data_IF_127376839372
#
_entry.id   IF_127376839372
#
_cell.length_a   1.000
_cell.length_b   1.000
_cell.length_c   1.000
_cell.angle_alpha   90.00
_cell.angle_beta   90.00
_cell.angle_gamma   90.00
#
_symmetry.space_group_name_H-M   'P 1'
#
loop_
_entity.id
_entity.type
_entity.pdbx_description
1 polymer ?
#
# COMPACT_ATOMS: atom_id res chain seq x y z
N UNK A 1 10.16 -17.32 -3.49
CA UNK A 1 9.02 -16.03 -3.68
C UNK A 1 9.28 -16.31 -5.28
N UNK A 2 8.23 -16.84 -6.44
CA UNK A 2 8.57 -16.99 -8.05
C UNK A 2 8.32 -15.40 -8.47
N UNK A 3 8.94 -15.33 -9.94
CA UNK A 3 8.63 -13.92 -10.36
C UNK A 3 7.19 -13.29 -10.19
N UNK A 4 6.21 -14.15 -10.42
CA UNK A 4 4.77 -13.80 -10.63
C UNK A 4 3.89 -13.45 -9.61
N UNK A 5 4.63 -14.03 -8.55
CA UNK A 5 4.25 -13.95 -6.97
C UNK A 5 4.81 -12.21 -6.89
N UNK A 6 6.01 -12.41 -6.90
CA UNK A 6 6.92 -10.48 -6.74
C UNK A 6 5.60 -9.60 -7.66
N UNK A 7 5.53 -10.11 -8.34
CA UNK A 7 4.32 -8.67 -9.57
C UNK A 7 3.40 -8.74 -9.04
N UNK A 8 2.60 -10.28 -8.21
CA UNK A 8 1.54 -9.83 -7.78
C UNK A 8 1.00 -9.31 -6.63
N UNK A 9 2.31 -9.32 -5.84
CA UNK A 9 2.84 -8.52 -4.36
C UNK A 9 3.02 -7.11 -5.23
N UNK A 10 3.62 -6.72 -5.90
CA UNK A 10 3.60 -5.35 -6.51
C UNK A 10 2.46 -4.75 -6.93
N UNK A 11 1.63 -4.96 -7.83
CA UNK A 11 -0.31 -5.22 -7.81
C UNK A 11 -0.85 -5.08 -6.87
N UNK A 12 -0.53 -5.83 -5.67
CA UNK A 12 -1.51 -5.35 -4.79
C UNK A 12 -1.12 -3.95 -3.46
N UNK A 13 0.21 -4.26 -3.51
CA UNK A 13 0.86 -2.79 -2.70
C UNK A 13 0.24 -1.68 -3.65
N UNK A 14 0.41 -1.74 -4.98
CA UNK A 14 0.21 -0.54 -5.23
C UNK A 14 -1.66 -0.27 -5.26
N UNK A 15 -2.44 -1.23 -5.31
CA UNK A 15 -3.87 -0.94 -5.09
C UNK A 15 -4.17 -0.66 -3.70
N UNK A 16 -3.06 -1.19 -2.59
CA UNK A 16 -3.48 -0.82 -1.03
C UNK A 16 -3.25 0.84 -1.02
N UNK A 17 -2.00 1.07 -1.66
CA UNK A 17 -1.81 2.30 -1.72
C UNK A 17 -2.80 3.67 -2.17
N UNK A 18 -3.28 2.90 -3.47
CA UNK A 18 -4.90 3.93 -3.89
C UNK A 18 -5.80 4.11 -2.90
N UNK A 19 -6.34 2.55 -2.22
CA UNK A 19 -7.10 2.82 -0.92
C UNK A 19 -6.92 3.45 -0.46
N UNK A 20 -5.51 3.77 0.13
CA UNK A 20 -5.01 4.64 1.43
C UNK A 20 -5.08 5.92 1.10
N UNK A 21 -5.04 6.41 0.27
CA UNK A 21 -5.20 7.91 -0.77
C UNK A 21 -6.84 8.37 -0.74
N UNK A 22 -7.73 7.20 -1.18
CA UNK A 22 -8.83 7.45 -1.29
C UNK A 22 -9.25 7.78 0.36
N UNK A 23 -9.00 7.00 1.29
CA UNK A 23 -9.63 6.91 2.53
C UNK A 23 -9.18 8.55 3.19
N UNK A 24 -7.75 8.88 3.15
CA UNK A 24 -6.80 9.52 3.85
C UNK A 24 -8.29 11.11 3.01
N UNK A 25 -8.20 10.98 1.92
CA UNK A 25 -8.66 12.30 1.35
C UNK A 25 -10.01 12.41 1.83
N UNK A 26 -11.25 11.15 1.95
CA UNK A 26 -12.55 11.43 2.59
C UNK A 26 -12.33 11.34 4.13
N UNK A 27 -11.54 11.66 4.44
CA UNK A 27 -11.39 11.93 6.08
C UNK A 27 -11.33 13.35 6.38
N UNK A 28 -10.10 13.64 5.52
CA UNK A 28 -9.48 15.22 5.55
C UNK A 28 -11.36 16.19 4.81
N UNK A 29 -11.82 15.76 4.34
CA UNK A 29 -13.32 15.98 3.69
C UNK A 29 -14.56 16.10 4.70
N UNK A 30 -14.27 15.33 5.94
CA UNK A 30 -15.56 15.29 7.04
C UNK A 30 -14.70 16.35 8.11
N UNK A 31 -15.83 16.79 8.90
CA UNK A 31 -15.63 17.45 10.39
C UNK A 31 -15.10 16.55 11.06
N UNK A 32 -15.66 15.42 11.67
CA UNK A 32 -15.33 13.98 12.40
C UNK A 32 -15.49 12.75 12.29
N UNK A 33 -14.80 12.81 11.57
CA UNK A 33 -14.42 10.95 10.47
C UNK A 33 -14.58 10.28 11.68
N UNK A 34 -15.71 8.88 11.57
CA UNK A 34 -16.06 8.16 12.13
C UNK A 34 -14.88 7.12 12.87
N UNK A 35 -14.58 6.34 13.81
CA UNK A 35 -13.78 5.85 14.73
C UNK A 35 -13.65 4.64 13.33
N UNK A 36 -14.12 3.87 12.53
CA UNK A 36 -14.49 2.80 11.86
C UNK A 36 -13.21 3.32 10.65
N UNK A 37 -13.41 4.50 10.56
CA UNK A 37 -12.29 4.87 8.94
C UNK A 37 -11.05 4.88 9.38
N UNK A 38 -11.01 5.36 10.64
CA UNK A 38 -9.55 5.18 11.45
C UNK A 38 -8.98 3.72 11.37
N UNK A 39 -10.06 2.87 12.09
CA UNK A 39 -9.37 1.51 11.39
C UNK A 39 -9.29 1.20 10.37
N UNK A 40 -10.12 1.26 9.81
CA UNK A 40 -9.99 1.07 8.03
C UNK A 40 -8.56 1.66 7.93
N UNK A 41 -8.10 2.54 7.98
CA UNK A 41 -7.37 3.49 7.68
C UNK A 41 -5.86 2.33 8.04
N UNK A 42 -5.86 2.31 9.41
CA UNK A 42 -5.03 1.56 9.97
C UNK A 42 -5.03 -0.07 9.61
N UNK A 43 -5.72 -0.92 9.66
CA UNK A 43 -6.17 -2.00 8.47
C UNK A 43 -5.04 -2.08 7.25
N UNK A 44 -5.47 -1.07 6.19
CA UNK A 44 -4.59 -0.99 5.01
C UNK A 44 -3.21 -0.79 5.38
N UNK A 45 -2.78 0.36 6.09
CA UNK A 45 -1.17 0.49 6.28
C UNK A 45 -0.63 -0.57 7.37
N UNK A 46 -0.97 -1.46 7.93
CA UNK A 46 -0.34 -3.14 8.30
C UNK A 46 -0.71 -3.99 7.05
N UNK A 47 -1.61 -3.85 6.18
CA UNK A 47 -1.42 -4.37 4.89
C UNK A 47 -0.41 -4.04 3.85
N UNK A 48 0.29 -3.04 4.01
CA UNK A 48 1.33 -2.24 2.77
C UNK A 48 2.35 -2.75 3.54
N UNK A 49 2.72 -2.61 4.87
CA UNK A 49 3.59 -3.02 5.40
C UNK A 49 3.98 -4.34 5.71
N UNK A 50 2.69 -5.37 5.47
CA UNK A 50 3.06 -6.71 5.25
C UNK A 50 3.61 -7.13 3.65
N UNK A 51 3.11 -6.60 2.99
CA UNK A 51 3.59 -6.61 1.53
C UNK A 51 4.99 -5.97 1.60
N UNK A 52 5.32 -5.30 1.65
CA UNK A 52 7.10 -4.65 1.44
C UNK A 52 7.40 -4.95 2.43
N UNK A 53 7.47 -5.25 3.56
CA UNK A 53 8.14 -6.44 4.24
C UNK A 53 8.52 -7.92 3.62
N UNK A 54 6.98 -8.41 2.89
CA UNK A 54 7.66 -9.79 2.11
C UNK A 54 8.10 -9.64 0.86
N UNK A 55 8.42 -8.15 0.11
CA UNK A 55 9.36 -7.49 -0.83
C UNK A 55 10.31 -7.83 -0.30
N UNK A 56 10.82 -7.30 0.53
CA UNK A 56 12.02 -6.88 1.00
C UNK A 56 12.95 -8.58 1.19
N UNK A 57 12.00 -9.21 1.52
CA UNK A 57 12.80 -10.43 2.66
C UNK A 57 13.03 -11.64 1.19
N UNK A 58 12.29 -11.14 -0.08
CA UNK A 58 12.30 -11.85 -1.29
C UNK A 58 13.56 -10.79 -2.18
N UNK A 59 14.21 -10.04 -1.10
CA UNK A 59 15.16 -9.33 -2.08
C UNK A 59 14.77 -8.40 -3.62
N UNK A 60 13.12 -8.20 -3.18
CA UNK A 60 13.25 -7.42 -4.53
C UNK A 60 11.90 -6.06 -3.78
N UNK A 61 12.79 -5.15 -2.94
CA UNK A 61 11.91 -4.08 -2.43
C UNK A 61 10.60 -3.24 -3.51
N UNK A 62 9.82 -2.86 -2.38
CA UNK A 62 9.37 -1.90 -3.63
C UNK A 62 9.27 -0.65 -3.73
N UNK A 63 9.56 -0.08 -5.41
CA UNK A 63 10.19 0.62 -6.00
C UNK A 63 9.15 1.32 -6.45
N UNK A 64 8.47 2.68 -6.42
CA UNK A 64 7.69 3.57 -7.12
C UNK A 64 7.75 3.41 -8.79
N UNK A 65 6.85 3.57 -9.20
CA UNK A 65 6.89 3.66 -10.73
C UNK A 65 7.84 4.86 -10.65
N UNK A 66 7.40 5.99 -10.35
CA UNK A 66 8.21 7.09 -10.32
C UNK A 66 9.92 6.85 -10.63
N UNK A 67 9.98 6.63 -9.49
CA UNK A 67 11.52 5.56 -9.17
C UNK A 67 12.33 4.45 -10.23
N UNK A 68 11.52 3.55 -10.80
CA UNK A 68 11.63 2.71 -11.70
C UNK A 68 12.13 3.35 -13.07
N UNK A 69 11.58 4.63 -13.56
CA UNK A 69 11.59 4.91 -14.77
C UNK A 69 13.09 5.62 -14.86
N UNK A 70 14.20 5.10 -14.07
CA UNK A 70 15.31 6.60 -14.12
C UNK A 70 16.72 5.25 -14.00
N UNK A 71 16.59 3.82 -14.75
CA UNK A 71 17.56 3.28 -15.54
C UNK A 71 17.07 2.23 -16.28
#
# INVERSE_FOLDING_TARGET
MTAHEIVDLNRARAALARQCHAITKRMGAIDLAPVSMAEDLTRILLAIEAVDRALVVAGHPYLPPELQAGT
#
